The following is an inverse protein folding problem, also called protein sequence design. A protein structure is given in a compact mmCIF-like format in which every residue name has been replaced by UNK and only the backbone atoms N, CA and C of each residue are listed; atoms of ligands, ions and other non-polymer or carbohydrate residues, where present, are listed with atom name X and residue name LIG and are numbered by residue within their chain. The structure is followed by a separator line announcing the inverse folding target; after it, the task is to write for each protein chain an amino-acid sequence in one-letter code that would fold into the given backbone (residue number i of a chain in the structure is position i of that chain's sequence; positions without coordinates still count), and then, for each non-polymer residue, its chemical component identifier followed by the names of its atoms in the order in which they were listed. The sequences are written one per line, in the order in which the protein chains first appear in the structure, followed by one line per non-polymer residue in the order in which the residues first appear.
data_IF_462824375983
#
_entry.id   IF_462824375983
#
_cell.length_a   1.000
_cell.length_b   1.000
_cell.length_c   1.000
_cell.angle_alpha   90.00
_cell.angle_beta   90.00
_cell.angle_gamma   90.00
#
_symmetry.space_group_name_H-M   'P 1'
#
loop_
_entity.id
_entity.type
_entity.pdbx_description
1 polymer ?
#
# COMPACT_ATOMS: atom_id res chain seq x y z
N UNK A 1 -2.34 13.46 7.21
CA UNK A 1 -3.88 14.18 7.57
C UNK A 1 -4.61 12.70 7.74
N UNK A 2 -5.07 11.96 6.72
CA UNK A 2 -5.95 10.97 6.46
C UNK A 2 -5.68 9.67 7.48
N UNK A 3 -4.12 8.99 7.44
CA UNK A 3 -3.75 8.33 7.95
C UNK A 3 -3.32 8.09 9.67
N UNK A 4 -3.25 9.68 10.06
CA UNK A 4 -2.90 10.10 11.41
C UNK A 4 -4.08 9.80 11.96
N UNK A 5 -5.30 10.59 11.10
CA UNK A 5 -6.68 10.05 11.74
C UNK A 5 -7.21 9.12 11.94
N UNK A 6 -7.21 7.74 10.99
CA UNK A 6 -7.11 6.66 11.15
C UNK A 6 -6.36 5.95 12.49
N UNK A 7 -5.27 6.50 12.81
CA UNK A 7 -3.87 5.91 13.53
C UNK A 7 -4.76 6.40 15.33
N UNK A 8 -5.50 7.57 15.23
CA UNK A 8 -5.52 8.50 16.60
C UNK A 8 -7.16 7.33 16.45
N UNK A 9 -7.87 7.26 15.85
CA UNK A 9 -9.46 6.58 15.66
C UNK A 9 -9.38 5.41 16.18
N UNK A 10 -8.20 4.47 15.85
CA UNK A 10 -7.91 3.04 15.99
C UNK A 10 -7.28 2.59 17.57
N UNK A 11 -6.47 3.98 17.78
CA UNK A 11 -6.01 4.36 19.23
C UNK A 11 -6.99 3.81 20.31
N UNK A 12 -8.49 4.39 20.32
CA UNK A 12 -9.50 5.64 20.98
C UNK A 12 -9.34 4.54 21.91
N UNK A 13 -9.86 3.21 21.41
CA UNK A 13 -10.65 2.35 22.23
C UNK A 13 -9.87 2.31 23.64
N UNK A 14 -8.57 2.08 23.20
CA UNK A 14 -7.52 1.41 24.06
C UNK A 14 -7.21 2.27 25.56
N UNK A 15 -7.28 3.43 25.03
CA UNK A 15 -7.04 5.09 26.14
C UNK A 15 -7.98 4.89 27.60
N UNK A 16 -7.39 5.63 28.24
CA UNK A 16 -7.75 6.15 29.49
C UNK A 16 -8.69 7.07 29.45
N UNK A 17 -9.38 7.51 30.38
CA UNK A 17 -10.37 8.89 29.97
C UNK A 17 -9.55 10.03 30.04
N UNK A 18 -8.31 10.45 30.52
CA UNK A 18 -7.90 11.60 30.16
C UNK A 18 -7.09 11.52 28.80
N UNK A 19 -6.56 10.25 28.42
CA UNK A 19 -6.26 10.13 26.99
C UNK A 19 -7.41 10.17 25.95
N UNK A 20 -7.81 9.84 26.13
CA UNK A 20 -9.12 10.08 25.58
C UNK A 20 -10.22 11.43 25.05
N UNK A 21 -9.95 12.51 26.07
CA UNK A 21 -10.41 13.45 26.34
C UNK A 21 -9.26 14.48 25.39
N UNK A 22 -8.35 14.07 25.43
CA UNK A 22 -6.70 14.84 24.67
C UNK A 22 -6.72 14.23 23.40
N UNK A 23 -7.17 13.29 22.73
CA UNK A 23 -7.47 12.73 21.34
C UNK A 23 -8.33 13.54 20.33
N UNK A 24 -7.61 14.37 19.44
CA UNK A 24 -8.13 15.15 18.57
C UNK A 24 -9.39 14.24 18.26
N UNK A 25 -10.08 12.94 17.91
CA UNK A 25 -10.74 12.25 17.63
C UNK A 25 -12.31 12.37 18.56
N UNK A 26 -11.95 12.59 19.91
CA UNK A 26 -13.05 13.06 20.57
C UNK A 26 -13.49 14.17 20.31
N UNK A 27 -12.53 15.56 20.00
CA UNK A 27 -13.06 16.84 19.60
C UNK A 27 -13.91 16.43 18.34
N UNK A 28 -13.61 15.96 17.44
CA UNK A 28 -13.97 15.78 16.06
C UNK A 28 -15.63 15.03 15.51
N UNK A 29 -15.58 14.79 16.77
CA UNK A 29 -16.84 13.46 17.23
C UNK A 29 -17.86 14.24 18.26
N UNK A 30 -17.47 15.18 19.07
CA UNK A 30 -18.05 15.88 20.27
C UNK A 30 -18.54 14.57 21.27
N UNK A 31 -17.16 13.81 21.49
CA UNK A 31 -17.23 12.80 22.19
C UNK A 31 -17.84 11.07 22.15
N UNK A 32 -18.82 11.34 20.97
CA UNK A 32 -19.35 10.09 20.30
C UNK A 32 -18.22 9.48 19.22
N UNK A 33 -16.79 8.70 19.52
CA UNK A 33 -15.85 8.31 18.63
C UNK A 33 -16.90 7.44 18.06
N UNK A 34 -16.81 6.92 16.69
CA UNK A 34 -16.90 5.50 16.20
C UNK A 34 -15.82 4.68 15.96
N UNK A 35 -16.25 3.32 16.09
CA UNK A 35 -14.66 2.58 15.95
C UNK A 35 -14.48 2.12 14.61
N UNK A 36 -13.37 2.16 14.32
CA UNK A 36 -12.51 2.21 12.96
C UNK A 36 -12.76 0.80 12.64
N UNK A 37 -13.30 0.58 11.01
CA UNK A 37 -13.07 -0.43 10.41
C UNK A 37 -11.86 -0.68 9.47
N UNK A 38 -10.99 0.20 9.35
CA UNK A 38 -9.66 0.12 8.67
C UNK A 38 -8.84 -1.66 8.62
N UNK A 39 -9.01 -1.53 7.68
CA UNK A 39 -8.10 -3.00 7.69
C UNK A 39 -6.69 -2.42 6.87
N UNK A 40 -6.82 -1.84 5.77
CA UNK A 40 -5.45 -1.08 5.14
C UNK A 40 -5.41 0.31 5.60
N UNK A 41 -4.29 1.14 6.01
CA UNK A 41 -3.82 2.90 5.54
C UNK A 41 -4.52 2.97 4.70
N UNK A 42 -4.93 4.87 4.41
CA UNK A 42 -5.50 5.08 3.79
C UNK A 42 -4.54 5.40 2.13
N UNK A 43 -2.93 5.38 2.74
CA UNK A 43 -1.52 5.49 1.68
C UNK A 43 -1.69 4.37 0.51
N UNK A 44 -2.47 3.23 1.45
CA UNK A 44 -2.17 1.92 1.04
C UNK A 44 -3.07 1.73 -0.06
N UNK A 45 -4.30 2.29 0.07
CA UNK A 45 -5.30 2.26 -0.35
C UNK A 45 -4.85 3.50 -2.02
N UNK A 46 -4.40 4.13 -2.12
CA UNK A 46 -4.16 4.96 -2.97
C UNK A 46 -2.94 4.31 -3.46
N UNK A 47 -2.02 3.95 -3.25
CA UNK A 47 -1.13 3.09 -3.84
C UNK A 47 -1.51 2.37 -4.74
N UNK A 48 -2.42 1.58 -4.27
CA UNK A 48 -3.29 0.61 -4.79
C UNK A 48 -4.29 0.88 -5.94
N UNK A 49 -4.64 1.70 -5.77
CA UNK A 49 -5.37 2.66 -6.94
C UNK A 49 -4.73 3.18 -8.16
N UNK A 50 -3.51 3.42 -7.81
CA UNK A 50 -2.54 4.17 -8.81
C UNK A 50 -1.97 3.16 -9.07
N UNK A 51 -1.78 1.46 -8.97
CA UNK A 51 -1.03 0.74 -9.46
C UNK A 51 -1.82 -0.46 -10.43
N UNK A 52 -3.18 -0.21 -9.56
CA UNK A 52 -4.37 -0.63 -10.74
C UNK A 52 -4.83 0.11 -11.49
N UNK A 53 -4.42 1.58 -11.71
CA UNK A 53 -4.84 2.00 -12.68
C UNK A 53 -6.99 1.89 -11.92
N UNK A 54 -7.23 2.23 -11.09
CA UNK A 54 -8.75 2.10 -10.72
C UNK A 54 -9.34 3.22 -11.27
N UNK A 55 -10.43 2.84 -11.79
CA UNK A 55 -11.05 3.96 -12.03
C UNK A 55 -12.67 4.35 -11.13
N UNK A 56 -12.84 3.13 -10.13
CA UNK A 56 -13.75 3.25 -9.30
C UNK A 56 -13.09 2.62 -8.26
N UNK A 57 -13.97 2.22 -7.01
CA UNK A 57 -13.85 2.28 -5.80
C UNK A 57 -14.02 0.25 -5.77
N UNK A 58 -14.89 -0.18 -6.50
CA UNK A 58 -15.07 -1.54 -6.92
C UNK A 58 -13.65 -2.47 -7.23
N UNK A 59 -12.86 -1.79 -7.90
CA UNK A 59 -11.83 -2.42 -8.28
C UNK A 59 -10.95 -2.42 -7.39
N UNK A 60 -10.65 -1.44 -6.32
CA UNK A 60 -10.07 -1.68 -5.04
C UNK A 60 -10.81 -2.81 -4.13
N UNK A 61 -11.62 -3.34 -4.08
CA UNK A 61 -12.74 -4.12 -3.55
C UNK A 61 -12.61 -5.09 -3.58
N UNK A 62 -12.05 -5.68 -5.07
CA UNK A 62 -11.39 -6.57 -5.72
C UNK A 62 -10.27 -7.57 -4.88
N UNK A 63 -9.64 -6.50 -4.92
CA UNK A 63 -7.91 -6.69 -4.05
C UNK A 63 -8.62 -6.90 -2.65
N UNK A 64 -9.04 -5.84 -1.63
CA UNK A 64 -9.84 -6.13 -0.34
C UNK A 64 -10.21 -7.49 0.22
N UNK A 65 -11.34 -7.67 -0.45
CA UNK A 65 -11.35 -8.74 -0.21
C UNK A 65 -10.78 -10.47 -0.66
N UNK A 66 -9.75 -10.15 -0.83
CA UNK A 66 -8.66 -11.47 -1.11
C UNK A 66 -7.94 -11.09 -0.06
N UNK A 67 -7.05 -9.77 0.53
CA UNK A 67 -6.50 -9.51 1.57
C UNK A 67 -7.40 -9.41 2.88
N UNK A 68 -8.82 -9.30 3.30
CA UNK A 68 -9.04 -9.47 4.18
C UNK A 68 -10.80 -10.12 3.73
N UNK A 69 -11.02 -11.34 3.43
CA UNK A 69 -12.41 -12.19 2.83
C UNK A 69 -13.50 -11.22 3.89
N UNK A 70 -13.02 -11.30 5.16
CA UNK A 70 -14.36 -10.75 6.09
C UNK A 70 -14.96 -9.43 6.10
N UNK A 71 -14.05 -8.53 5.26
CA UNK A 71 -14.27 -7.18 5.22
C UNK A 71 -15.35 -6.76 4.16
N UNK A 72 -16.37 -5.81 4.25
CA UNK A 72 -16.81 -5.50 2.80
C UNK A 72 -17.39 -4.23 3.36
N UNK A 73 -18.14 -3.57 2.34
CA UNK A 73 -18.20 -2.13 2.40
C UNK A 73 -19.58 -1.77 3.09
N UNK A 74 -20.68 -2.69 3.68
CA UNK A 74 -21.80 -2.17 4.54
C UNK A 74 -20.76 -2.55 5.87
N UNK A 75 -20.07 -3.11 6.32
CA UNK A 75 -19.59 -3.54 7.49
C UNK A 75 -18.25 -2.57 8.09
N UNK A 76 -17.78 -1.99 6.62
CA UNK A 76 -16.31 -1.69 6.53
C UNK A 76 -16.50 0.09 5.96
N UNK A 77 -17.45 0.92 6.43
CA UNK A 77 -18.11 2.38 6.03
C UNK A 77 -16.86 2.89 5.64
N UNK A 78 -15.78 3.09 6.76
CA UNK A 78 -14.99 4.09 6.97
C UNK A 78 -13.58 3.77 5.50
N UNK A 79 -13.68 2.06 5.20
CA UNK A 79 -12.86 1.76 4.67
C UNK A 79 -13.59 1.95 3.00
N UNK A 80 -14.79 1.78 2.90
CA UNK A 80 -15.36 1.72 1.98
C UNK A 80 -15.54 3.58 1.28
N UNK A 81 -15.56 4.50 1.98
CA UNK A 81 -15.46 5.60 1.82
C UNK A 81 -13.88 5.97 1.84
N UNK A 82 -12.75 5.68 2.25
CA UNK A 82 -11.31 5.80 2.13
C UNK A 82 -11.30 5.09 0.35
N UNK A 83 -11.95 4.18 0.11
CA UNK A 83 -11.84 3.59 -0.75
C UNK A 83 -11.95 4.46 -2.17
N UNK A 84 -13.34 5.17 -1.89
CA UNK A 84 -14.01 5.91 -2.81
C UNK A 84 -13.30 7.32 -3.11
N UNK A 85 -12.26 7.56 -1.82
CA UNK A 85 -11.41 9.11 -2.00
C UNK A 85 -10.43 9.04 -2.33
N UNK A 86 -9.64 7.48 -2.40
CA UNK A 86 -8.36 7.05 -3.06
C UNK A 86 -8.50 7.19 -4.17
N UNK A 87 -9.95 6.62 -4.74
CA UNK A 87 -9.96 6.70 -6.37
C UNK A 87 -9.71 8.25 -7.15
N UNK A 88 -10.88 8.36 -5.95
CA UNK A 88 -10.84 10.19 -6.96
C UNK A 88 -9.44 10.83 -6.74
N UNK A 89 -8.77 10.94 -5.73
CA UNK A 89 -7.75 11.30 -5.43
C UNK A 89 -6.42 11.17 -6.72
N UNK A 90 -6.30 9.38 -6.64
CA UNK A 90 -5.61 9.22 -7.41
C UNK A 90 -5.82 9.85 -9.12
N UNK A 91 -7.16 9.77 -9.50
CA UNK A 91 -7.76 10.45 -10.52
C UNK A 91 -7.40 12.00 -10.85
N UNK A 92 -7.22 12.82 -10.06
CA UNK A 92 -7.29 13.78 -10.16
C UNK A 92 -5.87 14.54 -10.11
N UNK A 93 -5.54 14.12 -9.22
CA UNK A 93 -3.80 14.21 -8.62
C UNK A 93 -2.79 13.49 -9.09
N UNK A 94 -2.92 12.13 -8.89
CA UNK A 94 -1.66 11.70 -8.93
C UNK A 94 -1.48 11.11 -9.94
N UNK A 95 -2.57 10.68 -11.12
CA UNK A 95 -2.18 9.83 -12.32
C UNK A 95 -2.01 10.92 -13.44
N UNK A 96 -2.38 12.32 -13.23
CA UNK A 96 -1.21 13.46 -14.03
C UNK A 96 0.24 13.61 -13.74
N UNK A 97 0.46 13.23 -12.51
CA UNK A 97 2.20 13.81 -12.33
C UNK A 97 2.66 12.04 -12.09
N UNK A 98 2.39 10.78 -12.05
CA UNK A 98 3.37 9.74 -12.46
C UNK A 98 4.30 10.26 -13.37
N UNK A 99 5.80 9.90 -13.08
CA UNK A 99 6.92 9.82 -13.66
C UNK A 99 7.57 8.39 -13.36
N UNK A 100 7.60 7.56 -14.23
CA UNK A 100 8.24 6.34 -14.42
C UNK A 100 9.83 6.71 -14.80
N UNK A 101 10.44 5.73 -14.29
CA UNK A 101 12.19 5.43 -15.15
C UNK A 101 12.25 4.20 -15.18
N UNK A 102 12.96 3.85 -16.15
CA UNK A 102 13.79 2.60 -16.50
C UNK A 102 14.86 1.85 -15.09
N UNK A 103 14.84 1.05 -14.82
CA UNK A 103 15.76 0.65 -13.59
C UNK A 103 17.25 0.74 -14.47
N UNK A 104 18.13 0.83 -13.23
CA UNK A 104 19.74 0.46 -13.55
C UNK A 104 19.94 -0.61 -13.75
N UNK A 105 21.14 -1.21 -14.01
CA UNK A 105 21.85 -2.50 -13.93
C UNK A 105 21.55 -2.97 -12.85
N UNK A 106 22.13 -2.33 -11.93
CA UNK A 106 21.83 -2.96 -10.50
C UNK A 106 20.17 -3.45 -10.02
N UNK A 107 19.61 -2.37 -10.27
CA UNK A 107 18.25 -2.28 -9.76
C UNK A 107 17.60 -3.41 -10.72
N UNK A 108 17.68 -3.97 -12.07
CA UNK A 108 16.99 -4.79 -12.70
C UNK A 108 17.62 -6.00 -12.44
N UNK A 109 18.81 -6.25 -12.06
CA UNK A 109 19.25 -8.09 -11.31
C UNK A 109 18.74 -7.98 -10.11
N UNK A 110 18.27 -6.88 -9.11
CA UNK A 110 17.46 -6.69 -7.54
C UNK A 110 15.74 -6.95 -8.05
N UNK A 111 15.02 -6.12 -9.02
CA UNK A 111 13.85 -6.32 -9.72
C UNK A 111 13.85 -8.34 -9.80
N UNK A 112 14.77 -8.83 -10.65
CA UNK A 112 14.51 -10.25 -11.29
C UNK A 112 14.93 -10.75 -10.13
N UNK A 113 15.65 -10.64 -9.39
CA UNK A 113 15.86 -11.73 -8.30
C UNK A 113 14.45 -11.61 -6.97
N UNK A 114 13.90 -10.43 -7.02
CA UNK A 114 12.35 -10.23 -6.00
C UNK A 114 11.10 -11.15 -6.91
N UNK A 115 11.18 -10.62 -8.01
CA UNK A 115 10.61 -11.29 -9.06
C UNK A 115 10.44 -13.09 -8.99
N UNK A 116 11.49 -13.55 -8.94
CA UNK A 116 12.06 -14.92 -8.71
C UNK A 116 12.04 -15.40 -7.43
N UNK A 117 11.93 -15.21 -6.40
CA UNK A 117 11.50 -15.19 -5.36
C UNK A 117 10.17 -15.05 -4.86
N UNK A 118 9.19 -14.28 -5.59
CA UNK A 118 7.94 -14.15 -5.51
C UNK A 118 7.12 -15.20 -6.29
N UNK A 119 7.84 -15.87 -7.42
CA UNK A 119 7.46 -16.96 -8.23
C UNK A 119 7.34 -18.37 -7.63
N UNK A 120 8.12 -18.23 -7.10
CA UNK A 120 8.71 -19.60 -5.97
C UNK A 120 8.61 -19.17 -4.80
N UNK A 121 7.14 -18.13 -4.37
CA UNK A 121 6.79 -17.97 -2.86
C UNK A 121 5.22 -19.10 -3.04
N UNK A 122 5.00 -19.88 -1.66
CA UNK A 122 4.36 -21.02 -1.37
C UNK A 122 3.93 -20.91 0.27
N UNK A 123 4.11 -19.64 0.66
CA UNK A 123 3.92 -19.25 2.02
C UNK A 123 2.62 -17.90 1.67
N UNK A 124 2.07 -18.26 3.01
CA UNK A 124 0.75 -16.85 2.95
C UNK A 124 1.43 -15.54 2.35
N UNK A 125 0.27 -14.81 2.35
CA UNK A 125 0.64 -13.46 1.53
C UNK A 125 0.46 -12.32 3.35
N UNK A 126 1.47 -12.57 3.86
CA UNK A 126 1.80 -12.01 5.40
C UNK A 126 2.63 -11.24 4.86
N UNK A 127 2.39 -9.87 5.04
CA UNK A 127 3.38 -8.89 5.48
C UNK A 127 4.24 -9.10 5.99
N UNK A 128 5.01 -9.18 7.20
CA UNK A 128 6.34 -9.18 7.19
C UNK A 128 7.04 -10.12 6.68
N UNK A 129 6.16 -11.32 6.63
CA UNK A 129 7.25 -12.45 5.79
C UNK A 129 7.43 -11.99 4.19
N UNK A 130 6.91 -11.14 3.77
CA UNK A 130 7.12 -10.22 2.30
C UNK A 130 7.88 -9.72 2.53
N UNK A 131 8.36 -8.57 3.17
CA UNK A 131 8.74 -7.68 3.89
C UNK A 131 10.21 -8.23 3.64
N UNK A 132 10.45 -9.19 5.00
CA UNK A 132 11.34 -9.66 4.75
C UNK A 132 12.25 -10.44 3.69
N UNK A 133 11.68 -10.51 2.48
CA UNK A 133 12.10 -11.07 1.24
C UNK A 133 12.88 -9.73 0.85
N UNK A 134 11.54 -8.67 0.29
CA UNK A 134 11.84 -7.56 -0.11
C UNK A 134 13.59 -7.03 0.52
N UNK A 135 13.42 -7.23 1.64
CA UNK A 135 14.97 -6.63 2.37
C UNK A 135 16.18 -7.57 2.12
N UNK A 136 15.88 -8.81 1.88
CA UNK A 136 16.80 -10.01 1.59
C UNK A 136 17.65 -9.76 -0.07
N UNK A 137 16.62 -9.33 -0.37
CA UNK A 137 17.09 -8.77 -2.14
C UNK A 137 17.77 -7.62 -1.85
N UNK A 138 17.28 -6.38 -1.36
CA UNK A 138 17.98 -5.10 -1.34
C UNK A 138 19.53 -5.08 0.09
N UNK A 139 19.65 -5.92 0.92
CA UNK A 139 20.38 -5.80 1.77
C UNK A 139 21.96 -5.56 1.44
N UNK A 140 22.42 -6.83 0.45
CA UNK A 140 23.42 -7.25 0.06
C UNK A 140 24.19 -6.19 -1.45
N UNK A 141 23.09 -5.04 -1.61
CA UNK A 141 23.07 -4.76 -3.05
C UNK A 141 23.21 -3.23 -2.86
N UNK A 142 22.52 -3.15 -1.89
CA UNK A 142 22.08 -1.38 -1.69
C UNK A 142 22.97 -0.95 -0.51
N UNK A 143 23.63 0.06 -0.38
CA UNK A 143 24.01 1.04 1.01
C UNK A 143 23.87 2.43 0.04
N UNK A 144 23.34 3.17 0.80
CA UNK A 144 21.96 2.75 2.08
C UNK A 144 21.08 1.86 1.28
N UNK A 145 20.28 1.06 2.18
CA UNK A 145 19.58 0.52 1.68
C UNK A 145 18.27 0.78 1.17
N UNK A 146 17.60 2.28 1.64
CA UNK A 146 17.22 3.24 1.08
C UNK A 146 16.93 3.32 -0.27
N UNK A 147 17.82 3.41 -1.35
CA UNK A 147 18.65 3.10 -2.55
C UNK A 147 17.33 2.01 -3.30
N UNK A 148 17.40 0.88 -2.35
CA UNK A 148 16.39 0.01 -3.38
C UNK A 148 15.25 0.37 -3.14
N UNK A 149 14.78 0.70 -1.85
CA UNK A 149 12.95 1.12 -1.43
C UNK A 149 13.05 2.21 -2.71
N UNK A 150 13.48 3.09 -3.06
CA UNK A 150 13.82 4.42 -4.07
C UNK A 150 13.58 3.64 -5.28
N UNK A 151 14.12 2.85 -5.94
CA UNK A 151 14.34 1.91 -6.97
C UNK A 151 12.76 1.34 -7.03
N UNK A 152 12.09 0.58 -5.95
CA UNK A 152 10.95 0.10 -5.91
C UNK A 152 10.06 0.95 -6.55
N UNK A 153 9.67 2.04 -5.92
CA UNK A 153 9.15 3.16 -6.55
C UNK A 153 8.89 4.06 -7.58
N UNK A 154 10.16 4.28 -7.60
CA UNK A 154 10.05 5.23 -8.79
C UNK A 154 10.30 4.35 -10.16
N UNK A 155 10.65 2.67 -10.04
CA UNK A 155 10.50 1.99 -11.33
C UNK A 155 9.37 1.32 -11.26
N UNK A 156 8.43 0.98 -10.14
CA UNK A 156 7.24 0.16 -10.18
C UNK A 156 5.74 1.13 -9.65
N UNK A 157 6.41 1.80 -9.39
CA UNK A 157 5.24 3.01 -8.80
C UNK A 157 4.67 4.28 -9.93
N UNK A 158 6.01 4.84 -10.19
CA UNK A 158 6.00 6.33 -10.75
C UNK A 158 6.06 7.21 -9.86
N UNK A 159 6.36 6.76 -8.67
CA UNK A 159 6.42 7.84 -7.16
C UNK A 159 7.77 8.31 -6.89
N UNK A 160 7.94 9.22 -6.09
CA UNK A 160 8.99 8.95 -5.07
C UNK A 160 9.15 8.55 -3.89
N UNK A 161 7.95 8.40 -3.60
CA UNK A 161 7.85 7.73 -2.23
C UNK A 161 6.49 7.03 -2.49
N UNK A 162 6.55 5.39 -0.99
CA UNK A 162 5.61 4.52 -1.30
C UNK A 162 5.37 3.98 -0.17
N UNK A 163 4.62 2.57 0.06
CA UNK A 163 4.30 2.19 0.91
C UNK A 163 5.19 1.15 1.72
N UNK A 164 5.06 0.98 2.42
CA UNK A 164 5.92 -0.44 3.08
C UNK A 164 5.81 -1.99 1.96
N UNK A 165 6.54 -2.35 1.55
CA UNK A 165 6.15 -2.52 -0.13
C UNK A 165 5.86 -4.09 0.35
N UNK A 166 6.15 -4.54 1.60
CA UNK A 166 5.61 -6.15 1.89
C UNK A 166 4.23 -6.21 1.93
N UNK A 167 3.79 -5.26 2.33
CA UNK A 167 2.44 -5.21 2.96
C UNK A 167 1.77 -4.61 1.37
N UNK A 168 1.97 -3.67 1.01
CA UNK A 168 1.87 -3.50 -0.53
C UNK A 168 1.80 -4.71 -1.26
N UNK A 169 2.49 -5.95 -1.77
CA UNK A 169 2.49 -7.03 -2.17
C UNK A 169 1.41 -8.25 -1.03
N UNK A 170 0.96 -8.26 -0.60
CA UNK A 170 0.14 -9.12 0.53
C UNK A 170 -1.38 -8.17 0.23
N UNK A 171 -1.18 -7.05 -0.20
CA UNK A 171 -2.27 -6.27 -0.62
C UNK A 171 -2.67 -6.36 -1.98
N UNK A 172 -1.51 -6.15 -3.02
CA UNK A 172 -1.97 -6.27 -4.36
C UNK A 172 -1.92 -7.63 -4.90
N UNK A 173 -1.09 -8.43 -3.90
CA UNK A 173 -1.54 -10.08 -4.44
C UNK A 173 0.52 -9.93 -5.37
N UNK A 174 0.47 -11.63 -4.82
CA UNK A 174 2.52 -11.87 -4.98
C UNK A 174 2.10 -11.83 -6.20
N UNK A 175 1.19 -12.94 -7.64
CA UNK A 175 1.13 -12.76 -8.85
C UNK A 175 1.20 -11.36 -9.73
N UNK A 176 -0.15 -10.53 -9.21
CA UNK A 176 -0.18 -9.41 -9.58
C UNK A 176 1.52 -8.46 -9.24
N UNK A 177 2.07 -8.85 -8.51
CA UNK A 177 3.77 -7.62 -8.44
C UNK A 177 4.32 -8.44 -9.00
N UNK A 178 4.54 -10.10 -9.63
CA UNK A 178 5.31 -10.35 -10.54
C UNK A 178 5.18 -9.60 -11.52
N UNK A 179 3.74 -9.64 -12.22
CA UNK A 179 3.35 -9.16 -13.39
C UNK A 179 3.71 -7.68 -13.38
N UNK A 180 3.24 -6.76 -12.64
CA UNK A 180 3.82 -5.91 -12.34
C UNK A 180 5.65 -5.63 -12.48
N UNK A 181 6.38 -7.00 -11.95
CA UNK A 181 7.98 -6.53 -12.27
C UNK A 181 8.21 -6.55 -13.43
N UNK A 182 7.82 -7.76 -14.33
CA UNK A 182 8.05 -8.14 -15.50
C UNK A 182 8.13 -7.42 -16.57
N UNK A 183 6.62 -6.19 -16.34
CA UNK A 183 5.91 -4.86 -17.53
C UNK A 183 7.27 -4.25 -16.88
N UNK A 184 7.72 -4.07 -15.92
CA UNK A 184 8.28 -2.84 -15.67
C UNK A 184 9.99 -3.04 -16.33
N UNK A 185 10.54 -4.37 -16.36
CA UNK A 185 11.83 -5.22 -16.65
C UNK A 185 11.07 -5.12 -18.53
N UNK A 186 10.40 -5.04 -19.07
CA UNK A 186 10.22 -5.30 -20.43
C UNK A 186 10.06 -3.47 -20.58
N UNK A 187 9.96 -2.48 -20.27
CA UNK A 187 9.88 -1.14 -20.29
C UNK A 187 8.58 -0.49 -20.60
N UNK A 188 7.55 -1.20 -20.02
CA UNK A 188 6.04 -0.90 -20.54
C UNK A 188 5.95 0.66 -19.96
N UNK A 189 6.80 0.97 -18.98
CA UNK A 189 5.99 2.37 -18.02
C UNK A 189 7.01 3.17 -18.33
N UNK A 190 8.53 3.11 -19.17
CA UNK A 190 9.64 3.87 -19.38
C UNK A 190 10.12 4.36 -20.89
#
# INVERSE_FOLDING_TARGET
AMDEYHQQLKAYPGQDAKQKVANPVWHIHGGNVPESTMVVSYSMLLNLASVAGAEDKETLWGFIRRYAPDATPETHKDLDDAAGFAVRYYNDFVKPTKVFRAPTDLEREALEDLRDRLKAWDGPADDEALQSEVYAVGRDRFDPLRGWFKALYEVLLGASQGPRFGGFIALYGVDETVALIDRALAGEFS
#
